data_IF_236932006020
#
_entry.id   IF_236932006020
#
_cell.length_a   1.000
_cell.length_b   1.000
_cell.length_c   1.000
_cell.angle_alpha   90.00
_cell.angle_beta   90.00
_cell.angle_gamma   90.00
#
_symmetry.space_group_name_H-M   'P 1'
#
loop_
_entity.id
_entity.type
_entity.pdbx_description
1 polymer ?
#
# COMPACT_ATOMS: atom_id res chain seq x y z
N UNK A 1 16.32 -11.72 37.68
CA UNK A 1 15.53 -10.76 37.06
C UNK A 1 15.74 -10.15 35.87
N UNK A 2 16.32 -11.21 34.54
CA UNK A 2 16.47 -10.53 33.35
C UNK A 2 15.14 -9.54 32.43
N UNK A 3 15.72 -8.58 32.54
CA UNK A 3 14.93 -7.52 31.49
C UNK A 3 15.08 -7.73 30.34
N UNK A 4 13.62 -8.95 29.63
CA UNK A 4 13.49 -9.13 28.37
C UNK A 4 12.81 -7.48 27.36
N UNK A 5 13.76 -6.66 27.13
CA UNK A 5 13.40 -5.47 26.68
C UNK A 5 13.39 -5.96 24.96
N UNK A 6 11.92 -7.06 25.15
CA UNK A 6 11.54 -6.88 23.54
C UNK A 6 10.86 -6.13 23.04
N UNK A 7 12.34 -5.20 22.71
CA UNK A 7 11.98 -3.93 21.89
C UNK A 7 11.72 -4.58 20.34
N UNK A 8 10.66 -5.06 20.09
CA UNK A 8 10.40 -5.44 18.79
C UNK A 8 9.84 -3.71 18.49
N UNK A 9 10.45 -2.99 17.93
CA UNK A 9 10.39 -1.73 17.29
C UNK A 9 9.49 -2.40 15.96
N UNK A 10 8.59 -2.72 16.41
CA UNK A 10 7.38 -2.81 14.86
C UNK A 10 7.36 -1.32 14.54
N UNK A 11 8.45 -1.22 13.61
CA UNK A 11 8.70 0.23 12.35
C UNK A 11 7.07 0.07 11.91
N UNK A 12 6.49 0.86 12.12
CA UNK A 12 4.83 1.04 11.50
C UNK A 12 5.27 1.92 10.12
N UNK A 13 5.32 0.47 9.01
CA UNK A 13 5.73 1.63 7.98
C UNK A 13 4.77 2.50 7.64
N UNK A 14 5.16 3.25 7.16
CA UNK A 14 4.72 4.70 7.28
C UNK A 14 3.54 4.72 6.76
N UNK A 15 2.14 5.25 7.00
CA UNK A 15 1.18 5.34 6.25
C UNK A 15 1.25 5.29 4.57
N UNK A 16 2.03 6.18 3.94
CA UNK A 16 2.54 6.51 3.10
C UNK A 16 3.12 5.30 2.30
N UNK A 17 3.90 4.63 2.82
CA UNK A 17 4.86 3.63 1.95
C UNK A 17 3.95 2.45 2.09
N UNK A 18 3.05 2.03 3.15
CA UNK A 18 1.94 0.76 2.68
C UNK A 18 0.77 1.64 1.83
N UNK A 19 0.52 2.26 1.80
CA UNK A 19 -0.17 2.82 0.61
C UNK A 19 -0.15 2.99 -0.54
N UNK A 20 1.61 3.16 -0.62
CA UNK A 20 2.76 3.21 -1.94
C UNK A 20 2.19 1.34 -2.40
N UNK A 21 2.80 0.78 -1.43
CA UNK A 21 2.77 -0.84 -1.87
C UNK A 21 1.61 -1.47 -2.38
N UNK A 22 0.41 -0.95 -1.49
CA UNK A 22 -1.17 -1.44 -2.06
C UNK A 22 -1.48 -0.94 -3.47
N UNK A 23 -0.71 0.59 -3.54
CA UNK A 23 -0.89 0.66 -5.29
C UNK A 23 -0.38 0.05 -6.46
N UNK A 24 0.84 -0.45 -5.73
CA UNK A 24 1.86 -1.01 -6.84
C UNK A 24 1.29 -2.47 -7.01
N UNK A 25 0.97 -3.13 -5.52
CA UNK A 25 -0.09 -4.28 -5.72
C UNK A 25 -1.02 -4.37 -6.79
N UNK A 26 -2.00 -3.15 -6.28
CA UNK A 26 -3.06 -2.84 -7.00
C UNK A 26 -3.24 -2.69 -8.87
N UNK A 27 -1.53 -2.18 -9.29
CA UNK A 27 -1.13 -1.94 -10.59
C UNK A 27 -1.36 -3.39 -10.97
N UNK A 28 -0.34 -4.31 -10.44
CA UNK A 28 -0.27 -5.68 -10.95
C UNK A 28 -1.81 -6.61 -11.38
N UNK A 29 -2.06 -6.42 -9.57
CA UNK A 29 -3.13 -7.44 -9.69
C UNK A 29 -4.73 -7.17 -10.86
N UNK A 30 -4.48 -5.54 -11.01
CA UNK A 30 -5.45 -4.75 -11.66
C UNK A 30 -4.68 -5.18 -13.24
N UNK A 31 -3.70 -5.05 -14.01
CA UNK A 31 -3.63 -5.45 -14.95
C UNK A 31 -3.25 -7.11 -15.37
N UNK A 32 -3.03 -8.11 -14.38
CA UNK A 32 -3.73 -9.39 -14.54
C UNK A 32 -5.37 -9.70 -14.73
N UNK A 33 -5.43 -8.83 -13.82
CA UNK A 33 -7.54 -9.22 -13.88
C UNK A 33 -7.79 -8.58 -15.03
N UNK A 34 -7.42 -7.54 -15.95
CA UNK A 34 -7.61 -7.22 -17.08
C UNK A 34 -7.92 -8.38 -17.96
N UNK A 35 -6.56 -8.85 -18.40
CA UNK A 35 -5.79 -9.93 -18.67
C UNK A 35 -6.76 -11.14 -19.06
N UNK A 36 -7.72 -12.03 -17.76
CA UNK A 36 -8.19 -12.48 -17.24
C UNK A 36 -9.04 -12.70 -18.28
N UNK A 37 -10.11 -11.42 -17.94
CA UNK A 37 -11.28 -11.05 -18.08
C UNK A 37 -11.31 -11.07 -19.77
N UNK A 38 -9.83 -10.77 -20.34
CA UNK A 38 -10.25 -10.72 -21.88
C UNK A 38 -9.92 -12.33 -22.57
N UNK A 39 -8.95 -12.51 -21.53
CA UNK A 39 -9.23 -14.22 -21.87
C UNK A 39 -10.38 -15.65 -22.04
N UNK A 40 -10.91 -14.60 -20.38
CA UNK A 40 -12.61 -15.65 -20.33
C UNK A 40 -13.47 -15.08 -21.68
N UNK A 41 -13.37 -13.96 -22.07
CA UNK A 41 -14.59 -13.48 -23.04
C UNK A 41 -13.70 -14.19 -24.59
N UNK A 42 -12.63 -13.91 -24.84
CA UNK A 42 -12.08 -14.51 -26.14
C UNK A 42 -12.38 -16.32 -26.10
N UNK A 43 -12.60 -17.36 -24.86
CA UNK A 43 -12.58 -18.37 -24.50
C UNK A 43 -14.34 -18.77 -24.81
N UNK A 44 -14.99 -17.71 -24.70
CA UNK A 44 -16.59 -17.62 -24.82
C UNK A 44 -17.30 -17.47 -26.12
N UNK A 45 -16.09 -16.94 -27.25
CA UNK A 45 -16.20 -16.66 -28.00
C UNK A 45 -16.45 -15.14 -28.37
N UNK A 46 -16.39 -14.37 -27.65
CA UNK A 46 -16.75 -12.72 -27.55
C UNK A 46 -15.27 -12.05 -27.85
N UNK A 47 -15.30 -10.82 -28.58
CA UNK A 47 -14.38 -9.84 -28.52
C UNK A 47 -13.36 -9.89 -27.20
N UNK A 48 -11.92 -10.27 -27.04
CA UNK A 48 -11.65 -10.30 -26.27
C UNK A 48 -11.77 -8.99 -25.28
N UNK A 49 -11.10 -7.60 -26.40
CA UNK A 49 -11.52 -6.50 -25.55
C UNK A 49 -12.94 -5.51 -25.04
N UNK A 50 -13.69 -6.80 -25.02
CA UNK A 50 -15.07 -6.18 -24.83
C UNK A 50 -15.55 -5.79 -23.63
N UNK A 51 -14.49 -6.63 -22.36
CA UNK A 51 -14.60 -5.72 -21.05
C UNK A 51 -14.11 -4.68 -21.04
N UNK A 52 -13.10 -4.24 -22.17
CA UNK A 52 -12.24 -2.87 -21.50
C UNK A 52 -13.18 -1.80 -22.62
N UNK A 53 -13.94 -1.76 -23.18
CA UNK A 53 -15.10 -1.26 -23.81
C UNK A 53 -16.06 -0.85 -22.89
N UNK A 54 -16.79 -1.85 -22.22
CA UNK A 54 -17.37 -1.88 -21.13
C UNK A 54 -17.29 -0.58 -19.48
N UNK A 55 -15.72 -0.79 -19.24
CA UNK A 55 -15.36 -0.18 -18.53
C UNK A 55 -14.69 1.72 -19.05
N UNK A 56 -14.92 1.25 -20.27
CA UNK A 56 -14.66 3.07 -21.00
C UNK A 56 -16.03 3.33 -20.64
N UNK A 57 -17.04 2.94 -20.52
CA UNK A 57 -18.19 3.39 -20.35
C UNK A 57 -18.94 4.09 -18.92
N UNK A 58 -17.84 4.08 -17.87
CA UNK A 58 -17.65 4.52 -17.02
C UNK A 58 -17.49 5.90 -17.10
N UNK A 59 -16.70 6.60 -18.12
CA UNK A 59 -16.45 8.02 -18.48
C UNK A 59 -17.09 8.14 -20.00
N UNK A 60 -17.65 7.42 -20.50
CA UNK A 60 -18.11 7.39 -21.89
C UNK A 60 -19.70 7.28 -21.92
N UNK A 61 -20.38 7.35 -22.76
CA UNK A 61 -21.86 7.15 -22.73
C UNK A 61 -21.92 5.41 -22.61
N UNK A 62 -23.25 5.10 -22.68
CA UNK A 62 -23.29 3.97 -23.09
C UNK A 62 -23.52 3.73 -24.41
N UNK A 63 -24.49 4.55 -25.21
CA UNK A 63 -24.50 4.60 -26.34
C UNK A 63 -23.39 4.45 -27.42
N UNK A 64 -21.64 4.93 -27.06
CA UNK A 64 -20.64 4.40 -27.79
C UNK A 64 -19.99 3.14 -27.52
N UNK A 65 -20.75 2.37 -26.29
CA UNK A 65 -20.51 1.04 -26.61
C UNK A 65 -21.30 -0.01 -27.52
N UNK A 66 -22.69 0.30 -27.75
CA UNK A 66 -23.25 -0.06 -28.23
C UNK A 66 -23.23 0.06 -30.25
N UNK A 67 -22.80 1.43 -30.22
CA UNK A 67 -22.20 1.90 -31.82
C UNK A 67 -20.70 1.04 -32.13
N UNK A 68 -19.94 0.93 -31.31
CA UNK A 68 -18.43 0.18 -31.35
C UNK A 68 -17.31 1.23 -30.86
N UNK A 69 -18.15 2.36 -30.44
CA UNK A 69 -17.16 3.41 -30.59
C UNK A 69 -16.24 4.19 -29.34
N UNK A 70 -16.37 3.20 -28.72
CA UNK A 70 -15.68 3.31 -27.24
C UNK A 70 -14.52 3.59 -26.96
N UNK A 71 -13.59 3.83 -26.55
CA UNK A 71 -12.16 4.00 -26.43
C UNK A 71 -11.32 2.86 -25.36
N UNK A 72 -10.17 2.41 -26.20
CA UNK A 72 -10.05 1.06 -25.60
C UNK A 72 -9.21 1.74 -24.96
N UNK A 73 -7.27 2.86 -24.97
CA UNK A 73 -7.10 3.70 -24.32
C UNK A 73 -8.39 4.42 -23.09
N UNK A 74 -9.26 4.82 -23.19
CA UNK A 74 -9.90 5.09 -21.95
C UNK A 74 -10.31 4.18 -21.17
N UNK A 75 -10.80 3.20 -21.40
CA UNK A 75 -11.08 1.85 -20.64
C UNK A 75 -9.95 1.32 -19.73
N UNK A 76 -8.74 1.28 -20.19
CA UNK A 76 -7.78 0.98 -19.66
C UNK A 76 -7.17 2.20 -18.82
N UNK A 77 -7.28 3.47 -19.25
CA UNK A 77 -6.75 4.13 -18.04
C UNK A 77 -7.17 4.15 -16.99
N UNK A 78 -9.07 4.22 -17.42
CA UNK A 78 -10.04 3.84 -16.07
C UNK A 78 -9.72 2.68 -15.20
N UNK A 79 -9.60 1.76 -16.00
CA UNK A 79 -9.57 0.61 -15.49
C UNK A 79 -8.25 0.31 -14.01
N UNK A 80 -6.98 1.03 -14.77
CA UNK A 80 -5.28 1.09 -13.87
C UNK A 80 -5.55 1.76 -13.07
N UNK A 81 -6.85 2.98 -13.42
CA UNK A 81 -6.74 4.02 -12.28
C UNK A 81 -7.36 3.83 -11.03
N UNK A 82 -8.84 2.90 -11.21
CA UNK A 82 -9.38 2.34 -9.93
C UNK A 82 -8.31 1.00 -9.11
N UNK A 83 -7.91 0.42 -9.93
CA UNK A 83 -6.94 -0.88 -9.47
C UNK A 83 -6.11 0.13 -8.78
N UNK A 84 -5.54 0.93 -8.90
CA UNK A 84 -4.57 1.44 -8.22
C UNK A 84 -4.97 2.28 -6.88
N UNK A 85 -5.95 2.94 -7.10
CA UNK A 85 -6.90 3.33 -6.19
C UNK A 85 -7.74 2.21 -4.80
N UNK A 86 -8.16 0.86 -5.41
CA UNK A 86 -8.32 0.46 -4.60
C UNK A 86 -7.43 -0.09 -3.52
N UNK A 87 -6.07 -0.72 -4.46
CA UNK A 87 -4.48 -1.35 -3.71
C UNK A 87 -4.56 0.01 -2.91
N UNK A 88 -4.32 0.87 -3.81
CA UNK A 88 -3.80 2.39 -2.37
C UNK A 88 -4.69 2.20 -1.08
N UNK A 89 -5.61 2.00 -1.06
CA UNK A 89 -6.95 1.80 0.35
C UNK A 89 -6.78 0.88 0.71
N UNK A 90 -6.62 -0.25 0.60
CA UNK A 90 -6.26 -1.12 1.19
C UNK A 90 -5.03 -1.58 1.56
N UNK A 91 -3.95 -1.08 1.20
CA UNK A 91 -2.75 -0.57 1.59
C UNK A 91 -2.60 0.21 2.48
N UNK A 92 -3.62 1.07 2.29
CA UNK A 92 -3.70 2.03 4.08
C UNK A 92 -4.45 1.67 5.29
N UNK A 93 -5.42 0.48 4.86
CA UNK A 93 -6.26 0.14 5.95
C UNK A 93 -5.27 -1.07 6.45
N UNK A 94 -4.29 -1.63 5.64
CA UNK A 94 -3.20 -2.95 6.29
C UNK A 94 -2.26 -2.37 7.47
N UNK A 95 -1.85 -1.00 7.41
CA UNK A 95 -1.51 -0.39 8.87
C UNK A 95 -1.76 -0.51 9.71
N UNK A 96 -2.71 -0.65 9.77
CA UNK A 96 -3.46 -0.95 11.54
C UNK A 96 -3.71 -2.37 11.74
N UNK A 97 -3.29 -3.18 11.01
CA UNK A 97 -3.43 -4.82 10.82
C UNK A 97 -1.83 -5.37 11.37
N UNK A 98 -1.93 -5.73 12.58
CA UNK A 98 -0.99 -6.62 12.86
C UNK A 98 -0.14 -7.66 12.85
N UNK A 99 -0.70 -8.43 12.09
CA UNK A 99 -0.41 -9.78 11.42
C UNK A 99 -0.40 -9.93 10.03
N UNK A 100 0.63 -11.12 9.75
CA UNK A 100 0.62 -11.18 7.99
C UNK A 100 -0.25 -11.70 7.30
N UNK A 101 -1.21 -12.94 8.70
CA UNK A 101 -2.14 -13.47 8.17
C UNK A 101 -3.23 -13.08 7.73
N UNK A 102 -3.51 -11.72 9.40
CA UNK A 102 -4.78 -10.73 9.07
C UNK A 102 -4.56 -9.76 7.81
N UNK A 103 -3.35 -9.40 7.32
CA UNK A 103 -3.47 -8.27 6.13
C UNK A 103 -3.92 -9.61 4.81
N UNK A 104 -3.31 -10.61 4.67
CA UNK A 104 -3.72 -11.75 3.08
C UNK A 104 -5.25 -11.80 3.69
N UNK A 105 -5.25 -12.14 4.76
CA UNK A 105 -7.06 -12.47 4.94
C UNK A 105 -7.72 -11.13 4.45
N UNK A 106 -7.53 -10.38 4.66
CA UNK A 106 -8.20 -8.87 4.83
C UNK A 106 -7.67 -8.56 2.89
N UNK A 107 -7.02 -8.57 2.42
CA UNK A 107 -6.85 -8.51 1.32
C UNK A 107 -7.74 -9.26 0.83
N UNK A 108 -8.08 -10.52 0.36
CA UNK A 108 -8.89 -11.33 -0.12
C UNK A 108 -10.34 -10.59 -0.10
N UNK A 109 -10.24 -10.85 1.22
CA UNK A 109 -12.14 -9.99 1.66
C UNK A 109 -12.42 -9.24 1.35
N UNK A 110 -11.30 -8.04 0.76
CA UNK A 110 -11.28 -6.74 0.55
C UNK A 110 -11.67 -6.82 -1.06
N UNK A 111 -11.33 -7.90 -1.59
CA UNK A 111 -11.75 -8.36 -3.30
C UNK A 111 -13.27 -8.31 -2.97
N UNK A 112 -13.68 -9.13 -2.66
CA UNK A 112 -14.81 -9.53 -2.43
C UNK A 112 -15.64 -8.55 -1.90
N UNK A 113 -15.06 -7.43 -1.34
CA UNK A 113 -15.98 -6.13 -0.95
C UNK A 113 -16.35 -5.20 -2.10
N UNK A 114 -14.94 -5.44 -2.95
CA UNK A 114 -14.69 -4.34 -4.22
C UNK A 114 -15.93 -5.24 -5.52
N UNK A 115 -15.66 -6.20 -5.32
CA UNK A 115 -16.90 -6.63 -6.49
C UNK A 115 -18.62 -6.92 -5.68
N UNK A 116 -18.77 -6.60 -4.68
CA UNK A 116 -20.10 -6.63 -4.33
C UNK A 116 -20.69 -5.06 -4.65
N UNK A 117 -19.35 -4.11 -4.28
CA UNK A 117 -19.75 -2.73 -4.34
C UNK A 117 -19.48 -2.40 -5.87
N UNK A 118 -18.89 -2.80 -6.59
CA UNK A 118 -18.87 -2.47 -8.15
C UNK A 118 -20.21 -2.90 -8.88
N UNK A 119 -20.24 -4.58 -8.63
CA UNK A 119 -21.30 -5.41 -9.53
C UNK A 119 -22.58 -5.16 -8.93
N UNK A 120 -22.70 -5.53 -7.49
CA UNK A 120 -24.33 -4.75 -7.08
C UNK A 120 -24.55 -4.26 -6.34
N UNK A 121 -24.10 -2.72 -6.13
CA UNK A 121 -24.05 -1.94 -5.97
C UNK A 121 -24.24 -0.63 -7.16
N UNK A 122 -22.66 -0.46 -7.58
CA UNK A 122 -22.85 0.44 -8.58
C UNK A 122 -23.12 0.31 -10.00
N UNK A 123 -22.88 -1.23 -10.53
CA UNK A 123 -23.49 -1.63 -11.97
C UNK A 123 -24.87 -1.47 -12.13
N UNK A 124 -25.54 -2.55 -11.65
CA UNK A 124 -27.10 -1.73 -11.96
C UNK A 124 -27.52 -0.29 -11.82
N UNK A 125 -27.02 0.60 -11.13
CA UNK A 125 -27.66 1.56 -10.49
C UNK A 125 -27.18 3.00 -11.63
N UNK A 126 -25.86 2.83 -11.92
CA UNK A 126 -25.07 3.70 -13.05
C UNK A 126 -24.52 3.27 -14.41
N UNK A 127 -24.31 1.73 -14.11
CA UNK A 127 -23.52 1.31 -15.40
C UNK A 127 -24.23 0.25 -16.08
N UNK A 128 -25.82 0.22 -16.68
CA UNK A 128 -26.34 -0.60 -17.00
C UNK A 128 -25.73 -1.96 -17.86
N UNK A 129 -24.46 -1.24 -18.62
CA UNK A 129 -23.66 -2.18 -19.61
C UNK A 129 -23.66 -3.48 -19.18
N UNK A 130 -22.68 -3.21 -17.34
CA UNK A 130 -22.44 -4.32 -16.86
C UNK A 130 -23.18 -5.16 -16.53
N UNK A 131 -24.54 -5.46 -16.85
CA UNK A 131 -25.54 -6.17 -16.51
C UNK A 131 -24.93 -7.57 -17.47
N UNK A 132 -24.51 -7.27 -18.49
CA UNK A 132 -24.12 -8.51 -19.48
C UNK A 132 -22.98 -9.35 -18.60
N UNK A 133 -22.34 -8.63 -17.54
CA UNK A 133 -21.42 -9.33 -17.35
C UNK A 133 -21.40 -10.70 -16.73
N UNK A 134 -20.73 -11.91 -16.00
CA UNK A 134 -20.61 -12.76 -16.06
C UNK A 134 -20.56 -12.88 -14.42
N UNK A 135 -21.41 -12.72 -13.51
CA UNK A 135 -21.48 -12.13 -11.89
C UNK A 135 -20.48 -13.55 -11.05
N UNK A 136 -20.56 -14.61 -11.12
CA UNK A 136 -19.72 -15.35 -10.39
C UNK A 136 -18.68 -15.39 -11.12
N UNK A 137 -17.81 -15.15 -12.18
CA UNK A 137 -16.26 -15.27 -12.50
C UNK A 137 -16.19 -13.78 -11.89
N UNK A 138 -16.73 -12.38 -12.07
CA UNK A 138 -16.16 -11.22 -11.67
C UNK A 138 -16.04 -10.93 -10.42
N UNK A 139 -17.02 -12.50 -9.34
CA UNK A 139 -16.70 -12.35 -7.74
C UNK A 139 -15.53 -12.97 -7.61
N UNK A 140 -15.22 -13.77 -8.65
CA UNK A 140 -13.89 -15.16 -8.32
C UNK A 140 -12.55 -13.84 -8.75
N UNK A 141 -12.53 -13.06 -10.13
CA UNK A 141 -11.64 -12.45 -10.62
C UNK A 141 -11.25 -11.27 -9.62
N UNK A 142 -12.07 -10.83 -8.84
CA UNK A 142 -12.28 -9.69 -7.35
C UNK A 142 -11.51 -10.37 -6.44
N UNK A 143 -12.26 -11.44 -6.14
CA UNK A 143 -10.93 -12.32 -4.91
C UNK A 143 -9.72 -12.78 -5.57
N UNK A 144 -9.64 -12.80 -6.59
CA UNK A 144 -7.95 -12.79 -7.13
C UNK A 144 -7.11 -11.92 -7.27
N UNK A 145 -8.21 -10.12 -7.52
CA UNK A 145 -7.30 -9.27 -7.31
C UNK A 145 -6.75 -8.94 -5.76
N UNK A 146 -7.68 -8.87 -5.08
CA UNK A 146 -7.05 -8.92 -3.39
C UNK A 146 -6.40 -9.74 -3.33
N UNK A 147 -6.18 -11.36 -3.67
CA UNK A 147 -5.42 -11.91 -2.93
C UNK A 147 -3.64 -11.53 -3.86
N UNK A 148 -4.05 -11.11 -4.99
CA UNK A 148 -2.65 -10.74 -5.42
C UNK A 148 -1.92 -9.98 -5.06
N UNK A 149 -2.63 -8.61 -4.07
CA UNK A 149 -1.99 -7.33 -3.80
C UNK A 149 -1.15 -8.21 -2.72
N UNK A 150 -2.01 -9.27 -1.57
CA UNK A 150 -1.41 -9.19 -0.44
C UNK A 150 0.72 -9.51 -0.56
N UNK A 151 0.98 -10.20 -1.39
CA UNK A 151 2.34 -10.45 -1.42
C UNK A 151 3.12 -8.90 -1.25
N UNK A 152 2.90 -7.91 -1.63
CA UNK A 152 3.07 -6.47 -1.82
C UNK A 152 3.15 -5.82 -0.32
N UNK A 153 2.40 -6.43 0.20
CA UNK A 153 1.81 -5.96 1.59
C UNK A 153 2.86 -6.47 2.42
N UNK A 154 2.81 -7.85 2.40
CA UNK A 154 3.51 -8.44 3.10
C UNK A 154 4.73 -8.77 3.10
N UNK A 155 5.87 -8.69 2.06
CA UNK A 155 6.61 -9.13 1.77
C UNK A 155 7.67 -8.68 0.66
N UNK A 156 7.25 -6.74 0.82
CA UNK A 156 7.96 -5.43 0.37
C UNK A 156 8.67 -5.23 1.38
N UNK A 157 10.05 -5.81 1.10
CA UNK A 157 11.32 -4.88 2.13
C UNK A 157 11.60 -3.80 1.90
N UNK A 158 11.13 -2.39 1.79
CA UNK A 158 11.17 -1.33 1.61
C UNK A 158 13.07 -1.41 1.22
N UNK A 159 13.94 -0.67 0.94
CA UNK A 159 15.20 -0.09 1.16
C UNK A 159 14.96 0.29 2.16
N UNK A 160 15.67 0.23 3.57
CA UNK A 160 15.88 1.32 4.64
C UNK A 160 16.61 2.55 4.41
N UNK A 161 16.72 3.22 4.39
CA UNK A 161 17.54 4.55 4.38
C UNK A 161 18.85 4.08 5.44
N UNK A 162 19.77 2.86 4.86
CA UNK A 162 20.82 3.17 5.74
C UNK A 162 21.19 4.15 6.91
N UNK A 163 21.18 4.12 7.91
CA UNK A 163 21.24 5.48 8.62
C UNK A 163 22.94 5.73 8.39
N UNK A 164 23.31 6.79 8.32
CA UNK A 164 24.43 7.29 7.34
C UNK A 164 25.63 6.87 8.84
N UNK A 165 26.40 6.13 8.05
CA UNK A 165 27.51 5.33 9.58
C UNK A 165 27.70 6.29 10.48
N UNK A 166 27.03 6.12 11.39
CA UNK A 166 27.71 7.08 12.71
C UNK A 166 29.38 6.37 12.53
N UNK A 167 29.95 8.37 12.76
CA UNK A 167 31.41 8.14 12.63
C UNK A 167 32.05 7.28 13.24
N UNK A 168 32.93 6.63 13.24
CA UNK A 168 33.98 6.21 14.75
C UNK A 168 33.88 6.81 15.91
N UNK A 169 34.07 8.08 15.85
CA UNK A 169 34.36 8.80 17.36
C UNK A 169 32.77 9.24 17.70
N UNK A 170 32.23 9.12 17.23
CA UNK A 170 30.65 9.51 17.63
C UNK A 170 30.12 7.73 18.72
N UNK A 171 30.32 6.80 18.24
CA UNK A 171 30.66 5.42 18.84
C UNK A 171 31.24 5.71 19.96
N UNK A 172 32.70 5.85 19.77
CA UNK A 172 33.83 5.69 20.54
C UNK A 172 33.06 6.74 21.69
N UNK A 173 32.78 7.68 21.53
CA UNK A 173 32.18 9.07 22.55
C UNK A 173 30.62 8.10 23.41
N UNK A 174 29.64 7.86 22.51
CA UNK A 174 28.64 7.04 23.60
C UNK A 174 29.33 5.78 24.08
N UNK A 175 29.97 5.00 23.83
CA UNK A 175 30.85 4.08 24.36
C UNK A 175 31.37 4.35 25.70
N UNK A 176 32.14 4.98 25.98
CA UNK A 176 32.78 5.72 27.23
C UNK A 176 31.92 6.36 27.86
N UNK A 177 30.68 6.16 27.80
CA UNK A 177 30.05 7.36 28.68
C UNK A 177 30.87 8.82 27.83
N UNK A 178 29.35 10.31 28.25
CA UNK A 178 29.94 11.31 28.26
C UNK A 178 30.20 11.55 29.40
N UNK A 179 31.82 12.29 29.29
CA UNK A 179 32.71 12.35 30.74
C UNK A 179 31.84 13.66 31.41
N UNK A 180 30.88 12.76 32.80
CA UNK A 180 30.46 13.73 33.55
C UNK A 180 31.58 15.17 33.85
N UNK A 181 30.52 16.18 33.33
CA UNK A 181 30.80 17.63 33.17
C UNK A 181 31.92 17.37 35.01
N UNK A 182 32.59 17.95 35.10
CA UNK A 182 33.52 17.97 36.40
C UNK A 182 33.55 19.02 36.26
N UNK A 183 32.39 19.95 37.39
CA UNK A 183 32.00 21.16 37.29
C UNK A 183 33.51 22.10 38.16
N UNK A 184 33.62 23.09 37.71
CA UNK A 184 35.17 23.61 37.66
C UNK A 184 35.07 23.87 39.20
N UNK A 185 36.23 23.16 40.14
CA UNK A 185 36.79 23.85 41.01
C UNK A 185 37.02 24.77 41.33
N UNK A 186 36.19 25.87 42.48
CA UNK A 186 36.22 26.98 42.85
C UNK A 186 37.74 27.00 43.42
N UNK A 187 38.51 27.37 42.72
CA UNK A 187 40.02 28.22 43.50
C UNK A 187 40.03 28.78 44.23
N UNK A 188 39.42 28.63 45.36
CA UNK A 188 39.14 29.61 46.59
C UNK A 188 40.77 30.43 46.88
N UNK A 189 41.35 31.39 46.09
CA UNK A 189 42.54 31.96 46.42
C UNK A 189 41.80 33.24 47.73
N UNK A 190 42.11 32.18 48.96
CA UNK A 190 42.48 33.19 50.35
C UNK A 190 43.73 34.62 50.22
N UNK A 191 43.53 35.76 49.93
CA UNK A 191 44.73 36.63 50.44
C UNK A 191 44.20 36.80 51.57
N UNK A 192 45.31 37.08 52.54
CA UNK A 192 45.32 37.42 54.07
C UNK A 192 46.37 37.92 54.42
N UNK A 193 46.07 39.53 54.57
CA UNK A 193 47.32 40.28 54.53
C UNK A 193 47.34 40.59 56.19
N UNK A 194 47.80 40.20 56.75
CA UNK A 194 48.42 40.98 58.20
C UNK A 194 49.94 39.95 58.62
N UNK A 195 50.75 40.87 58.55
CA UNK A 195 51.92 40.81 58.64
C UNK A 195 53.23 41.29 58.08
N UNK A 196 52.96 43.01 57.24
CA UNK A 196 54.11 43.51 57.67
C UNK A 196 53.89 45.18 58.14
N UNK A 197 54.75 45.57 59.07
CA UNK A 197 55.08 46.52 60.26
C UNK A 197 54.05 47.39 60.20
#
# INVERSE_FOLDING_TARGET
MTNDQDGRDIKMDSHGAMTLRGAMGGLVAGTLFGVLQMWYLADAGLPANTIIHMIATIVQPDEAFYAGETSLAVGWAVHISLSLIYGAFIGLIATELKSNVTRVSMTAFYGLCIFIFNFLVLAPNFYPVFEAANIPFEATVHVVYGTLIAPFIVLWKGRAKEDPPVAPIVRQWQANGAPVSQEPAHVGTGFNPVNMR
#
